data_IF_996216861107
#
_entry.id   IF_996216861107
#
_cell.length_a   1.000
_cell.length_b   1.000
_cell.length_c   1.000
_cell.angle_alpha   90.00
_cell.angle_beta   90.00
_cell.angle_gamma   90.00
#
_symmetry.space_group_name_H-M   'P 1'
#
loop_
_entity.id
_entity.type
_entity.pdbx_description
1 polymer ?
#
# COMPACT_ATOMS: atom_id res chain seq x y z
N UNK A 1 11.52 -21.47 -7.07
CA UNK A 1 10.27 -20.45 -6.93
C UNK A 1 9.69 -20.05 -5.40
N UNK A 2 10.48 -18.39 -5.35
CA UNK A 2 10.21 -17.85 -3.86
C UNK A 2 8.91 -17.54 -3.95
N UNK A 3 8.27 -17.94 -2.67
CA UNK A 3 6.66 -17.87 -2.07
C UNK A 3 6.36 -16.33 -2.51
N UNK A 4 5.07 -16.14 -2.73
CA UNK A 4 4.24 -14.95 -3.43
C UNK A 4 4.12 -14.24 -1.86
N UNK A 5 4.73 -12.78 -1.87
CA UNK A 5 4.35 -12.09 -0.37
C UNK A 5 4.26 -10.75 -0.87
N UNK A 6 2.84 -10.01 -0.21
CA UNK A 6 2.10 -8.69 0.50
C UNK A 6 2.81 -8.10 0.80
N UNK A 7 3.55 -7.58 0.53
CA UNK A 7 4.35 -6.37 1.05
C UNK A 7 3.92 -5.05 1.85
N UNK A 8 3.13 -4.79 2.82
CA UNK A 8 2.97 -3.18 3.25
C UNK A 8 4.11 -2.46 3.93
N UNK A 9 4.18 -1.38 2.87
CA UNK A 9 5.59 -0.93 3.32
C UNK A 9 4.35 1.00 3.95
N UNK A 10 5.84 1.55 4.78
CA UNK A 10 5.38 2.54 5.48
C UNK A 10 6.35 3.56 4.56
N UNK A 11 5.94 4.39 4.72
CA UNK A 11 7.40 5.62 4.24
C UNK A 11 7.84 6.14 5.57
N UNK A 12 8.92 5.77 5.95
CA UNK A 12 9.85 6.54 7.09
C UNK A 12 10.08 7.81 6.68
N UNK A 13 9.46 8.71 6.99
CA UNK A 13 9.30 10.36 6.72
C UNK A 13 10.51 11.12 7.13
N UNK A 14 11.40 11.12 6.72
CA UNK A 14 12.04 12.19 7.09
C UNK A 14 11.94 13.41 7.33
N UNK A 15 11.68 13.86 7.75
CA UNK A 15 11.63 15.73 7.46
C UNK A 15 12.09 16.76 6.42
N UNK A 16 13.01 15.75 6.11
CA UNK A 16 13.98 16.60 5.47
C UNK A 16 13.76 15.86 3.70
N UNK A 17 13.59 14.98 3.33
CA UNK A 17 13.11 14.24 2.57
C UNK A 17 11.88 15.13 1.32
N UNK A 18 10.92 16.14 2.22
CA UNK A 18 9.43 16.11 1.68
C UNK A 18 9.18 17.46 2.04
N UNK A 19 10.54 17.95 1.63
CA UNK A 19 9.88 19.95 1.64
C UNK A 19 8.98 20.58 0.50
N UNK A 20 8.72 19.04 -0.33
CA UNK A 20 7.41 19.67 -1.24
C UNK A 20 6.15 19.00 -0.35
N UNK A 21 5.99 18.07 -0.32
CA UNK A 21 4.94 17.04 -0.25
C UNK A 21 4.45 16.84 0.82
N UNK A 22 5.33 16.62 2.41
CA UNK A 22 5.23 16.99 3.90
C UNK A 22 4.02 17.97 4.13
N UNK A 23 4.46 19.44 2.76
CA UNK A 23 3.90 20.61 2.27
C UNK A 23 1.85 20.17 2.67
N UNK A 24 1.78 18.76 2.05
CA UNK A 24 0.34 18.64 2.09
C UNK A 24 -0.24 17.97 3.40
N UNK A 25 -1.22 18.75 3.88
CA UNK A 25 -1.80 18.89 5.31
C UNK A 25 -2.26 17.40 5.34
N UNK A 26 -3.03 16.87 4.59
CA UNK A 26 -3.50 15.08 4.98
C UNK A 26 -2.18 14.52 4.85
N UNK A 27 -1.30 14.68 4.04
CA UNK A 27 -0.32 13.48 4.04
C UNK A 27 0.56 13.97 5.76
N UNK A 28 1.09 15.11 5.85
CA UNK A 28 1.36 15.31 7.29
C UNK A 28 1.08 14.79 8.33
N UNK A 29 -0.47 15.29 8.41
CA UNK A 29 -1.79 14.51 9.48
C UNK A 29 -1.84 13.22 9.68
N UNK A 30 -1.95 12.38 8.17
CA UNK A 30 -2.48 11.00 8.43
C UNK A 30 -0.87 10.12 8.06
N UNK A 31 0.11 10.10 8.60
CA UNK A 31 1.35 9.66 7.77
C UNK A 31 1.22 7.97 8.26
N UNK A 32 0.59 7.82 9.67
CA UNK A 32 0.96 6.53 10.24
C UNK A 32 -0.23 5.46 9.81
N UNK A 33 -1.29 6.16 8.92
CA UNK A 33 -2.23 5.39 8.38
C UNK A 33 -2.06 5.51 6.36
N UNK A 34 -1.17 5.92 6.39
CA UNK A 34 -0.79 5.63 4.71
C UNK A 34 0.10 4.71 4.45
N UNK A 35 -0.40 3.60 3.88
CA UNK A 35 0.52 2.51 3.62
C UNK A 35 0.32 2.58 2.22
N UNK A 36 1.38 1.81 1.49
CA UNK A 36 1.93 1.17 0.51
C UNK A 36 1.64 -0.37 0.43
N UNK A 37 0.48 -0.98 -0.29
CA UNK A 37 0.36 -2.21 -0.65
C UNK A 37 0.74 -3.00 -1.76
N UNK A 38 1.36 -3.53 -1.96
CA UNK A 38 2.40 -4.54 -3.00
C UNK A 38 2.41 -5.71 -3.12
N UNK A 39 2.26 -6.34 -4.28
CA UNK A 39 2.61 -7.81 -4.45
C UNK A 39 4.06 -8.33 -5.59
N UNK A 40 4.59 -9.17 -4.68
CA UNK A 40 6.18 -9.36 -4.90
C UNK A 40 5.93 -11.10 -5.18
N UNK A 41 7.05 -11.30 -6.33
CA UNK A 41 7.18 -12.38 -5.95
C UNK A 41 8.71 -12.57 -6.35
N UNK A 42 9.49 -12.20 -5.63
CA UNK A 42 10.88 -12.02 -5.65
C UNK A 42 11.51 -11.44 -3.77
N UNK A 43 12.54 -10.77 -4.32
CA UNK A 43 13.02 -10.53 -2.70
C UNK A 43 12.55 -9.13 -2.39
N UNK A 44 11.96 -8.64 -1.12
CA UNK A 44 11.24 -7.45 -1.19
C UNK A 44 12.59 -6.45 -0.86
N UNK A 45 13.66 -6.70 -0.66
CA UNK A 45 14.66 -5.58 -0.26
C UNK A 45 15.10 -5.25 -1.80
N UNK A 46 15.40 -5.67 -2.83
CA UNK A 46 15.36 -5.73 -4.29
C UNK A 46 14.16 -4.84 -4.33
N UNK A 47 13.06 -5.17 -4.07
CA UNK A 47 12.09 -3.93 -4.80
C UNK A 47 12.27 -2.95 -3.91
N UNK A 48 12.36 -2.62 -3.39
CA UNK A 48 12.78 -1.07 -2.32
C UNK A 48 14.15 -0.88 -2.39
N UNK A 49 14.99 -0.99 -2.84
CA UNK A 49 16.49 -0.52 -2.68
C UNK A 49 17.23 0.37 -3.59
N UNK A 50 15.85 1.19 -4.48
CA UNK A 50 15.85 2.46 -4.71
C UNK A 50 14.22 3.06 -4.95
N UNK A 51 13.62 2.86 -4.09
CA UNK A 51 12.13 3.28 -3.96
C UNK A 51 12.61 5.28 -3.73
N UNK A 52 13.61 5.81 -3.16
CA UNK A 52 14.18 7.05 -3.50
C UNK A 52 14.25 8.23 -4.46
N UNK A 53 13.98 7.12 -5.66
CA UNK A 53 14.53 7.44 -6.96
C UNK A 53 13.33 7.11 -8.28
N UNK A 54 12.35 5.92 -7.26
CA UNK A 54 11.34 5.74 -8.41
C UNK A 54 9.83 6.02 -7.50
N UNK A 55 9.07 6.79 -8.61
CA UNK A 55 8.11 8.07 -8.15
C UNK A 55 7.00 6.62 -7.54
N UNK A 56 7.06 5.43 -7.82
CA UNK A 56 5.82 4.53 -7.32
C UNK A 56 6.35 4.43 -6.04
N UNK A 57 7.19 4.91 -5.27
CA UNK A 57 7.43 5.09 -3.61
C UNK A 57 7.75 6.17 -3.42
N UNK A 58 6.82 7.34 -4.29
CA UNK A 58 6.56 8.85 -3.76
C UNK A 58 8.13 9.53 -4.20
N UNK A 59 8.98 8.84 -4.56
CA UNK A 59 10.38 9.43 -4.52
C UNK A 59 11.17 9.67 -3.00
N UNK A 60 10.45 8.58 -2.20
CA UNK A 60 11.16 8.63 -0.58
C UNK A 60 11.46 7.80 -0.08
N UNK A 61 12.50 7.55 1.18
CA UNK A 61 12.81 5.91 1.69
C UNK A 61 11.19 5.64 1.95
N UNK A 62 11.61 4.39 2.02
CA UNK A 62 10.20 3.42 2.56
C UNK A 62 10.66 2.16 3.85
N UNK A 63 10.29 1.71 4.61
CA UNK A 63 9.89 0.75 5.33
C UNK A 63 9.27 -0.25 5.10
N UNK A 64 9.53 -1.41 5.44
CA UNK A 64 8.38 -2.88 5.28
C UNK A 64 8.11 -3.09 6.72
N UNK A 65 7.00 -2.39 7.03
CA UNK A 65 6.30 -2.89 8.40
C UNK A 65 5.22 -3.97 8.35
N UNK A 66 5.06 -4.50 7.16
CA UNK A 66 4.38 -5.99 7.31
C UNK A 66 4.83 -6.82 6.24
N UNK A 67 4.86 -7.83 6.57
CA UNK A 67 5.37 -9.15 5.16
C UNK A 67 4.48 -10.35 5.09
N UNK A 68 3.43 -10.71 4.47
CA UNK A 68 2.70 -11.89 4.23
C UNK A 68 3.04 -12.56 3.72
N UNK A 69 3.35 -13.81 3.51
CA UNK A 69 4.05 -14.86 3.00
C UNK A 69 2.54 -15.93 2.46
N UNK A 70 1.93 -15.65 0.82
CA UNK A 70 1.15 -16.21 0.87
C UNK A 70 1.75 -17.24 -0.83
N UNK A 71 1.20 -18.44 -0.33
CA UNK A 71 1.28 -19.57 -1.52
C UNK A 71 0.26 -20.17 -1.95
N UNK A 72 0.13 -20.38 -3.37
CA UNK A 72 -0.62 -20.94 -4.38
C UNK A 72 -1.73 -20.05 -4.54
N UNK A 73 -1.91 -18.59 -4.41
CA UNK A 73 -2.96 -17.27 -4.70
C UNK A 73 -2.00 -16.92 -6.13
N UNK A 74 -3.01 -16.63 -7.28
CA UNK A 74 -2.00 -15.53 -8.14
C UNK A 74 -1.91 -14.22 -8.05
N UNK A 75 -0.77 -13.75 -8.07
CA UNK A 75 -0.39 -12.40 -7.89
C UNK A 75 -1.37 -11.39 -8.66
N UNK A 76 -1.74 -11.70 -9.86
CA UNK A 76 -2.79 -10.12 -10.73
C UNK A 76 -4.10 -10.38 -9.81
N UNK A 77 -4.53 -11.67 -9.22
CA UNK A 77 -5.69 -11.82 -8.67
C UNK A 77 -5.96 -10.84 -7.54
N UNK A 78 -4.65 -11.04 -6.59
CA UNK A 78 -4.21 -10.41 -5.08
C UNK A 78 -4.45 -9.56 -5.34
N UNK A 79 -3.24 -8.38 -6.48
CA UNK A 79 -3.86 -7.18 -6.44
C UNK A 79 -4.42 -6.69 -6.90
N UNK A 80 -5.49 -7.69 -7.36
CA UNK A 80 -7.10 -7.04 -7.75
C UNK A 80 -7.95 -7.09 -6.53
N UNK A 81 -7.67 -8.05 -5.65
CA UNK A 81 -8.54 -7.62 -4.33
C UNK A 81 -8.00 -6.36 -3.54
N UNK A 82 -6.93 -6.42 -3.29
CA UNK A 82 -6.34 -5.55 -2.93
C UNK A 82 -6.85 -4.10 -3.48
N UNK A 83 -6.82 -3.79 -4.43
CA UNK A 83 -7.35 -2.73 -5.05
C UNK A 83 -9.11 -2.69 -4.84
N UNK A 84 -9.70 -3.84 -4.56
CA UNK A 84 -11.15 -3.90 -4.86
C UNK A 84 -11.74 -3.23 -3.23
N UNK A 85 -10.88 -3.93 -2.21
CA UNK A 85 -11.08 -3.66 -0.92
C UNK A 85 -10.68 -2.50 -0.66
N UNK A 86 -9.63 -2.06 -1.09
CA UNK A 86 -9.09 -0.51 -0.46
C UNK A 86 -9.49 0.63 -1.45
N UNK A 87 -10.32 0.53 -2.52
CA UNK A 87 -10.25 1.36 -3.53
C UNK A 87 -10.79 2.83 -2.67
N UNK A 88 -11.84 2.27 -1.41
CA UNK A 88 -12.47 3.91 -0.98
C UNK A 88 -11.28 4.07 -0.41
N UNK A 89 -10.42 4.15 -0.04
CA UNK A 89 -9.51 4.67 0.56
C UNK A 89 -8.22 5.24 -0.22
N UNK A 90 -8.06 4.59 -1.31
CA UNK A 90 -7.01 4.89 -2.46
C UNK A 90 -6.90 6.54 -2.23
N UNK A 91 -5.52 6.72 -2.10
CA UNK A 91 -4.98 7.84 -1.91
C UNK A 91 -5.05 8.90 -3.30
N UNK A 92 -5.99 9.85 -3.13
CA UNK A 92 -5.60 10.91 -4.64
C UNK A 92 -4.26 11.84 -4.58
N UNK A 93 -3.19 11.42 -5.26
CA UNK A 93 -2.17 12.13 -5.21
C UNK A 93 -1.63 11.60 -6.85
N UNK A 94 -0.83 13.53 -7.14
CA UNK A 94 -0.10 13.40 -8.67
C UNK A 94 1.05 14.08 -8.10
N UNK A 95 2.22 13.10 -8.40
CA UNK A 95 3.63 13.95 -8.44
C UNK A 95 4.54 13.66 -9.66
N UNK A 96 5.67 14.46 -9.43
CA UNK A 96 6.35 15.06 -10.81
C UNK A 96 6.92 13.70 -10.61
N UNK A 97 7.46 12.75 -11.91
CA UNK A 97 8.95 11.92 -11.53
C UNK A 97 10.43 12.80 -12.23
N UNK A 98 11.13 12.53 -12.26
CA UNK A 98 12.71 12.96 -12.54
C UNK A 98 12.79 13.77 -13.75
N UNK A 99 11.87 13.60 -14.26
CA UNK A 99 12.30 14.18 -15.96
C UNK A 99 10.51 15.10 -15.78
N UNK A 100 9.66 15.39 -14.77
CA UNK A 100 9.02 16.50 -14.44
C UNK A 100 7.05 15.86 -14.88
N UNK A 101 7.32 14.38 -15.63
CA UNK A 101 5.81 14.20 -15.74
C UNK A 101 5.14 13.86 -14.85
N UNK A 102 3.93 13.69 -15.01
CA UNK A 102 3.06 13.50 -13.78
C UNK A 102 2.53 11.95 -13.85
N UNK A 103 2.86 11.42 -12.61
CA UNK A 103 2.34 9.83 -12.27
C UNK A 103 1.67 10.13 -11.13
N UNK A 104 0.75 9.08 -10.89
CA UNK A 104 -0.54 8.82 -10.44
C UNK A 104 -0.58 7.48 -9.36
N UNK A 105 0.43 7.31 -8.58
CA UNK A 105 0.60 6.12 -7.81
C UNK A 105 -0.40 5.15 -7.13
N UNK A 106 -0.95 3.87 -7.58
CA UNK A 106 -1.96 3.60 -7.63
C UNK A 106 -1.91 2.86 -6.50
N UNK A 107 -0.86 2.48 -5.85
CA UNK A 107 -0.62 1.64 -4.50
C UNK A 107 -0.51 1.97 -2.93
N UNK A 108 -0.87 3.37 -2.94
CA UNK A 108 -0.75 3.75 -1.69
C UNK A 108 -2.60 3.74 -1.25
N UNK A 109 -2.93 3.40 0.52
CA UNK A 109 -4.16 3.86 0.92
C UNK A 109 -4.07 4.31 2.53
N UNK A 110 -5.33 4.56 2.52
CA UNK A 110 -5.57 5.48 4.00
C UNK A 110 -6.22 4.15 4.77
N UNK A 111 -5.09 2.99 5.21
CA UNK A 111 -5.95 2.12 5.90
C UNK A 111 -4.92 1.04 7.35
N UNK A 112 -5.44 1.62 8.51
CA UNK A 112 -4.77 0.70 9.61
C UNK A 112 -4.09 -0.79 9.32
N UNK A 113 -2.65 -0.64 9.43
CA UNK A 113 -2.06 -1.97 9.38
C UNK A 113 -2.93 -2.84 9.84
N UNK A 114 -3.57 -2.84 11.24
CA UNK A 114 -4.45 -4.18 11.50
C UNK A 114 -5.26 -4.26 10.93
N UNK A 115 -5.95 -3.74 9.80
CA UNK A 115 -7.04 -3.79 8.91
C UNK A 115 -6.31 -4.59 8.15
N UNK A 116 -5.50 -4.19 7.28
CA UNK A 116 -4.61 -5.01 6.35
C UNK A 116 -4.18 -6.16 6.89
N UNK A 117 -3.82 -6.87 8.16
CA UNK A 117 -3.77 -7.90 8.55
C UNK A 117 -5.03 -8.42 8.50
N UNK A 118 -6.00 -8.22 8.73
CA UNK A 118 -7.50 -8.97 8.76
C UNK A 118 -7.61 -9.14 7.37
N UNK A 119 -7.66 -8.06 7.00
CA UNK A 119 -7.80 -8.33 4.79
C UNK A 119 -7.13 -9.69 3.94
N UNK A 120 -5.87 -9.57 4.73
CA UNK A 120 -4.75 -10.61 4.73
C UNK A 120 -5.41 -12.27 5.37
N UNK A 121 -5.73 -12.20 6.44
CA UNK A 121 -6.43 -13.57 6.74
C UNK A 121 -7.44 -13.84 6.11
N UNK A 122 -8.50 -12.78 5.86
CA UNK A 122 -10.05 -12.84 5.30
C UNK A 122 -9.34 -13.65 4.10
N UNK A 123 -8.27 -13.36 2.94
CA UNK A 123 -8.10 -13.72 1.68
C UNK A 123 -7.64 -15.08 1.72
N UNK A 124 -6.62 -15.67 2.86
CA UNK A 124 -5.98 -16.98 3.11
C UNK A 124 -7.73 -17.75 3.23
N UNK A 125 -8.67 -17.50 4.32
CA UNK A 125 -9.44 -18.17 4.14
C UNK A 125 -10.37 -17.99 2.97
N UNK A 126 -10.73 -17.12 2.10
CA UNK A 126 -11.42 -16.77 1.48
C UNK A 126 -12.85 -16.07 1.25
N UNK A 127 -13.12 -15.88 3.04
CA UNK A 127 -13.81 -15.07 3.24
C UNK A 127 -14.04 -13.27 2.52
N UNK A 128 -12.79 -12.89 1.81
CA UNK A 128 -12.79 -11.67 1.65
C UNK A 128 -13.39 -11.15 0.71
N UNK A 129 -14.41 -12.33 -0.60
CA UNK A 129 -15.07 -12.01 -1.10
C UNK A 129 -16.54 -11.20 -1.00
N UNK A 130 -17.06 -11.04 0.57
CA UNK A 130 -17.93 -10.87 1.38
C UNK A 130 -17.63 -9.85 1.97
N UNK A 131 -16.59 -9.06 1.95
CA UNK A 131 -16.26 -7.75 2.46
C UNK A 131 -15.76 -6.73 2.00
N UNK A 132 -16.43 -5.53 2.61
CA UNK A 132 -16.26 -3.86 2.03
C UNK A 132 -15.30 -3.44 3.30
N UNK A 133 -14.14 -2.41 2.58
CA UNK A 133 -13.53 -1.79 4.25
C UNK A 133 -14.09 -0.25 3.28
N UNK A 134 -14.84 -0.05 5.02
CA UNK A 134 -15.77 0.81 5.60
C UNK A 134 -14.74 2.32 6.06
N UNK A 135 -14.41 3.46 4.96
CA UNK A 135 -13.16 4.33 5.59
C UNK A 135 -13.71 5.37 6.82
N UNK A 136 -14.99 5.30 7.19
CA UNK A 136 -15.21 6.45 8.16
C UNK A 136 -15.23 5.57 9.27
N UNK A 137 -15.31 4.40 9.61
CA UNK A 137 -15.06 3.32 10.87
C UNK A 137 -13.88 2.91 10.82
N UNK A 138 -12.88 2.91 9.63
CA UNK A 138 -11.97 2.09 9.56
C UNK A 138 -12.10 0.65 9.75
N UNK A 139 -12.41 0.13 8.90
CA UNK A 139 -13.00 -1.17 9.31
C UNK A 139 -13.58 -2.40 8.16
N UNK A 140 -13.20 -3.15 7.73
CA UNK A 140 -13.82 -4.30 7.12
C UNK A 140 -14.80 -4.99 7.53
N UNK A 141 -16.53 -4.67 6.68
CA UNK A 141 -17.89 -5.17 7.21
C UNK A 141 -17.88 -6.14 6.10
N UNK A 142 -18.78 -7.08 6.81
CA UNK A 142 -19.52 -8.07 5.53
C UNK A 142 -20.52 -6.94 5.08
N UNK A 143 -20.67 -7.34 3.47
CA UNK A 143 -21.90 -7.16 2.78
C UNK A 143 -22.55 -7.44 2.73
N UNK A 144 -23.75 -6.48 2.87
CA UNK A 144 -24.82 -7.07 3.35
C UNK A 144 -26.01 -7.17 2.33
#
# INVERSE_FOLDING_TARGET
>A
MFPRQVICQETTLDPSAFRRLSDHPFVAEHRALIHKIGVTGGKVETRIANAVHDATYLLADVEVVATYKLVNINRKKLENIFHRIFAPAQIELTISDRFGHPVHPREWFLVPLHVIDEAVQRIRDGAITNMVYDPKTARLIGET
#
